data_IF_221446394806
#
_entry.id   IF_221446394806
#
_cell.length_a   1.000
_cell.length_b   1.000
_cell.length_c   1.000
_cell.angle_alpha   90.00
_cell.angle_beta   90.00
_cell.angle_gamma   90.00
#
_symmetry.space_group_name_H-M   'P 1'
#
loop_
_entity.id
_entity.type
_entity.pdbx_description
1 polymer ?
#
# COMPACT_ATOMS: atom_id res chain seq x y z
N UNK A 1 49.40 -24.60 56.69
CA UNK A 1 48.89 -25.21 55.56
C UNK A 1 48.07 -26.29 55.79
N UNK A 2 46.21 -25.58 55.58
CA UNK A 2 44.78 -26.36 55.71
C UNK A 2 44.19 -25.37 54.57
N UNK A 3 44.05 -26.27 53.35
CA UNK A 3 43.15 -26.02 52.54
C UNK A 3 41.46 -26.21 53.29
N UNK A 4 41.05 -25.24 52.98
CA UNK A 4 39.39 -25.34 53.16
C UNK A 4 39.01 -25.41 51.71
N UNK A 5 38.12 -26.69 51.62
CA UNK A 5 37.20 -27.13 50.58
C UNK A 5 36.25 -26.75 50.88
N UNK A 6 35.26 -25.57 50.13
CA UNK A 6 34.11 -25.26 50.04
C UNK A 6 33.41 -26.09 49.13
N UNK A 7 32.58 -27.02 49.99
CA UNK A 7 32.11 -28.03 48.92
C UNK A 7 30.68 -26.77 48.84
N UNK A 8 30.23 -26.16 47.77
CA UNK A 8 29.28 -25.24 47.23
C UNK A 8 28.41 -26.24 46.96
N UNK A 9 27.51 -27.03 47.58
CA UNK A 9 26.44 -27.73 47.54
C UNK A 9 25.32 -27.04 46.87
N UNK A 10 25.28 -27.28 45.12
CA UNK A 10 24.16 -26.80 44.35
C UNK A 10 22.78 -27.45 44.42
N UNK A 11 21.58 -27.01 45.25
CA UNK A 11 20.31 -27.11 45.28
C UNK A 11 19.71 -27.12 43.52
N UNK A 12 19.77 -28.26 43.12
CA UNK A 12 19.10 -27.68 41.65
C UNK A 12 17.60 -28.10 42.14
N UNK A 13 16.56 -27.28 42.38
CA UNK A 13 15.52 -27.09 42.17
C UNK A 13 14.99 -27.12 41.15
N UNK A 14 14.87 -28.42 40.28
CA UNK A 14 13.87 -28.56 39.37
C UNK A 14 12.21 -28.50 39.34
N UNK A 15 12.06 -27.67 38.83
CA UNK A 15 10.68 -27.70 38.97
C UNK A 15 9.92 -27.63 37.64
N UNK A 16 9.72 -29.07 37.35
CA UNK A 16 9.25 -29.85 36.50
C UNK A 16 7.57 -29.48 36.62
N UNK A 17 6.81 -28.56 36.55
CA UNK A 17 5.53 -28.48 35.97
C UNK A 17 5.18 -28.24 34.52
N UNK A 18 4.96 -29.69 33.69
CA UNK A 18 4.25 -29.60 33.14
C UNK A 18 2.52 -29.38 33.25
N UNK A 19 2.18 -28.02 33.21
CA UNK A 19 0.46 -27.45 33.10
C UNK A 19 0.67 -27.90 31.92
N UNK A 20 -0.11 -28.40 31.46
CA UNK A 20 -0.81 -28.48 29.81
C UNK A 20 -2.49 -27.79 30.10
N UNK A 21 -1.63 -26.20 30.01
CA UNK A 21 -2.99 -25.10 29.94
C UNK A 21 -3.35 -25.37 28.05
N UNK A 22 -3.97 -26.28 28.05
CA UNK A 22 -4.94 -26.51 26.62
C UNK A 22 -5.84 -25.63 27.35
N UNK A 23 -5.69 -24.14 26.96
CA UNK A 23 -6.38 -22.91 26.44
C UNK A 23 -6.66 -23.61 25.37
N UNK A 24 -8.43 -24.25 24.99
CA UNK A 24 -8.27 -24.13 23.74
C UNK A 24 -8.63 -22.35 23.47
N UNK A 25 -7.85 -22.40 22.29
CA UNK A 25 -7.82 -21.02 21.29
C UNK A 25 -9.18 -21.13 20.91
N UNK A 26 -9.90 -20.10 21.28
CA UNK A 26 -11.11 -19.57 20.91
C UNK A 26 -10.85 -19.64 19.49
N UNK A 27 -12.13 -20.07 18.64
CA UNK A 27 -11.90 -20.32 16.89
C UNK A 27 -12.03 -18.50 16.57
N UNK A 28 -12.28 -17.60 17.39
CA UNK A 28 -12.08 -16.05 17.15
C UNK A 28 -10.60 -16.11 16.64
N UNK A 29 -9.23 -16.19 17.52
CA UNK A 29 -8.40 -15.91 17.42
C UNK A 29 -7.52 -17.02 15.34
N UNK A 30 -8.50 -17.38 15.73
CA UNK A 30 -7.82 -18.14 14.06
C UNK A 30 -8.87 -17.51 12.55
N UNK A 31 -9.60 -16.04 13.09
CA UNK A 31 -9.97 -15.29 12.01
C UNK A 31 -9.37 -14.47 11.63
N UNK A 32 -8.70 -13.59 12.90
CA UNK A 32 -8.65 -12.10 12.60
C UNK A 32 -6.54 -12.18 12.46
N UNK A 33 -6.46 -11.39 11.32
CA UNK A 33 -4.91 -11.20 11.22
C UNK A 33 -3.80 -11.04 12.52
N UNK A 34 -2.77 -11.77 12.50
CA UNK A 34 -2.19 -11.98 13.73
C UNK A 34 -1.06 -12.67 13.07
N UNK A 35 0.57 -12.11 14.09
CA UNK A 35 2.04 -12.53 14.40
C UNK A 35 2.00 -14.04 13.25
N UNK A 36 1.37 -14.49 14.00
CA UNK A 36 1.49 -16.52 13.80
C UNK A 36 0.95 -16.57 12.32
N UNK A 37 0.07 -15.97 11.94
CA UNK A 37 -0.40 -16.04 10.42
C UNK A 37 0.62 -15.20 9.28
N UNK A 38 0.81 -14.09 9.86
CA UNK A 38 2.48 -13.34 8.98
C UNK A 38 3.11 -14.14 8.76
N UNK A 39 3.65 -14.79 10.23
CA UNK A 39 4.39 -15.94 9.60
C UNK A 39 4.97 -17.08 9.07
N UNK A 40 3.28 -17.49 9.06
CA UNK A 40 2.90 -18.60 8.13
C UNK A 40 2.93 -18.15 6.98
N UNK A 41 2.48 -16.91 6.51
CA UNK A 41 2.30 -16.33 5.34
C UNK A 41 3.89 -16.37 4.81
N UNK A 42 4.79 -15.59 5.25
CA UNK A 42 6.35 -15.76 4.52
C UNK A 42 7.21 -17.01 4.49
N UNK A 43 6.64 -17.96 4.86
CA UNK A 43 7.17 -19.56 5.15
C UNK A 43 6.38 -20.23 3.99
N UNK A 44 5.26 -19.60 3.72
CA UNK A 44 4.60 -20.19 2.84
C UNK A 44 5.10 -19.90 1.41
N UNK A 45 5.69 -18.23 1.50
CA UNK A 45 6.33 -17.51 0.49
C UNK A 45 7.36 -18.17 -0.14
N UNK A 46 8.23 -18.92 0.68
CA UNK A 46 9.42 -19.85 0.85
C UNK A 46 9.24 -21.30 0.36
N UNK A 47 7.92 -21.80 0.25
CA UNK A 47 8.07 -23.27 0.27
C UNK A 47 7.11 -23.20 -0.91
N UNK A 48 7.74 -23.89 -1.98
CA UNK A 48 7.34 -23.78 -3.37
C UNK A 48 6.22 -24.99 -3.24
N UNK A 49 5.75 -25.36 -2.78
CA UNK A 49 4.84 -26.57 -2.85
C UNK A 49 3.45 -25.41 -2.26
N UNK A 50 3.01 -24.37 -2.20
CA UNK A 50 2.60 -23.22 -1.56
C UNK A 50 1.95 -22.61 -3.02
N UNK A 51 2.85 -22.59 -3.77
CA UNK A 51 2.93 -21.40 -5.07
C UNK A 51 1.53 -21.54 -5.65
N UNK A 52 0.99 -20.42 -6.55
CA UNK A 52 0.06 -20.91 -7.36
C UNK A 52 0.73 -20.57 -8.40
N UNK A 53 1.12 -21.80 -9.24
CA UNK A 53 1.28 -21.82 -10.70
C UNK A 53 0.39 -21.76 -11.63
N UNK A 54 -0.57 -21.62 -11.54
CA UNK A 54 -1.95 -20.83 -12.56
C UNK A 54 -1.23 -19.54 -12.83
N UNK A 55 -1.41 -18.56 -11.42
CA UNK A 55 -1.60 -17.19 -11.40
C UNK A 55 0.39 -17.23 -11.76
N UNK A 56 1.43 -18.10 -11.44
CA UNK A 56 2.28 -17.42 -11.94
C UNK A 56 2.62 -17.67 -13.19
N UNK A 57 2.12 -18.81 -14.02
CA UNK A 57 1.72 -18.68 -15.61
C UNK A 57 1.17 -17.84 -16.25
N UNK A 58 0.03 -17.17 -15.79
CA UNK A 58 -0.60 -15.82 -16.25
C UNK A 58 0.68 -14.66 -16.29
N UNK A 59 1.30 -14.38 -15.03
CA UNK A 59 1.78 -12.98 -14.87
C UNK A 59 3.09 -13.50 -15.89
N UNK A 60 3.92 -14.12 -16.29
CA UNK A 60 4.53 -14.51 -17.19
C UNK A 60 4.46 -13.65 -18.69
N UNK A 61 3.06 -13.47 -19.15
CA UNK A 61 2.73 -12.30 -19.87
C UNK A 61 2.58 -11.62 -19.68
N UNK A 62 2.75 -11.36 -18.61
CA UNK A 62 3.19 -9.62 -18.38
C UNK A 62 4.73 -9.06 -18.28
N UNK A 63 5.51 -9.90 -19.01
CA UNK A 63 6.88 -9.23 -18.83
C UNK A 63 7.32 -8.81 -19.71
N UNK A 64 7.84 -7.47 -19.61
CA UNK A 64 7.97 -6.13 -20.65
C UNK A 64 6.88 -5.68 -20.89
N UNK A 65 5.64 -6.17 -20.43
CA UNK A 65 4.57 -5.41 -21.06
C UNK A 65 4.58 -3.60 -20.97
N UNK A 66 5.63 -3.55 -20.47
CA UNK A 66 5.56 -1.96 -20.46
C UNK A 66 5.95 -1.07 -18.90
N UNK A 67 6.13 0.05 -19.48
CA UNK A 67 6.34 1.10 -17.81
C UNK A 67 4.79 1.72 -17.30
N UNK A 68 4.42 0.88 -15.84
CA UNK A 68 3.55 1.74 -14.80
C UNK A 68 3.81 2.01 -14.22
N UNK A 69 5.15 2.90 -13.82
CA UNK A 69 6.18 3.68 -12.43
C UNK A 69 7.42 3.24 -12.65
N UNK A 70 8.09 3.62 -11.29
CA UNK A 70 9.39 3.36 -10.97
C UNK A 70 9.81 2.05 -11.15
N UNK A 71 9.18 0.70 -10.82
CA UNK A 71 9.54 -0.59 -11.21
C UNK A 71 8.81 -1.05 -11.93
N UNK A 72 9.44 -1.81 -12.69
CA UNK A 72 9.36 -3.06 -13.55
C UNK A 72 8.22 -3.98 -12.99
N UNK A 73 7.22 -4.70 -13.49
CA UNK A 73 6.39 -5.54 -12.84
C UNK A 73 7.36 -7.12 -12.99
N UNK A 74 8.02 -7.16 -11.83
CA UNK A 74 8.57 -8.66 -11.22
C UNK A 74 7.70 -9.79 -11.74
N UNK A 75 7.72 -10.68 -12.29
CA UNK A 75 7.07 -12.13 -11.76
C UNK A 75 7.73 -13.02 -11.41
N UNK A 76 6.98 -13.21 -9.50
CA UNK A 76 7.26 -13.90 -8.19
C UNK A 76 6.83 -15.05 -8.63
N UNK A 77 6.86 -16.35 -8.55
CA UNK A 77 6.05 -16.91 -7.69
C UNK A 77 5.38 -16.74 -6.40
N UNK A 78 4.02 -16.61 -5.89
CA UNK A 78 3.05 -16.00 -4.84
C UNK A 78 2.56 -17.67 -4.42
N UNK A 79 2.53 -17.25 -3.19
CA UNK A 79 1.13 -18.60 -2.24
C UNK A 79 -0.40 -18.08 -3.06
N UNK A 80 -1.33 -19.97 -2.93
CA UNK A 80 -2.11 -19.43 -3.15
C UNK A 80 -2.73 -18.75 -2.14
N UNK A 81 -3.57 -17.38 -2.33
CA UNK A 81 -4.34 -17.07 -1.87
C UNK A 81 -5.15 -17.39 -0.20
N UNK A 82 -5.95 -18.23 -0.52
CA UNK A 82 -6.46 -19.22 0.02
C UNK A 82 -6.00 -19.89 1.53
N UNK A 83 -4.74 -19.75 1.80
CA UNK A 83 -3.98 -20.24 2.65
C UNK A 83 -3.94 -19.34 3.67
N UNK A 84 -4.27 -17.55 3.72
CA UNK A 84 -4.95 -17.20 4.74
C UNK A 84 -6.06 -17.05 4.95
N UNK A 85 -7.14 -17.85 4.55
CA UNK A 85 -8.24 -17.91 4.73
C UNK A 85 -9.05 -18.07 3.47
N UNK A 86 -10.30 -18.71 3.67
CA UNK A 86 -11.49 -18.42 2.96
C UNK A 86 -11.78 -17.30 2.35
N UNK A 87 -11.35 -16.15 1.65
CA UNK A 87 -12.30 -14.73 1.07
C UNK A 87 -11.21 -13.79 2.00
N UNK A 88 -9.69 -14.05 1.86
CA UNK A 88 -8.93 -13.40 2.44
C UNK A 88 -8.28 -12.50 1.66
N UNK A 89 -8.65 -12.49 0.23
CA UNK A 89 -9.15 -11.86 -1.02
C UNK A 89 -10.27 -11.49 -1.42
N UNK A 90 -10.25 -10.34 -1.94
CA UNK A 90 -11.34 -9.50 -2.29
C UNK A 90 -11.51 -8.20 -3.42
N UNK A 91 -10.75 -8.56 -3.97
CA UNK A 91 -9.72 -7.06 -4.92
C UNK A 91 -9.00 -6.12 -4.34
N UNK A 92 -8.40 -5.98 -5.06
CA UNK A 92 -7.63 -4.48 -5.49
C UNK A 92 -7.98 -3.96 -6.38
N UNK A 93 -8.16 -2.23 -6.37
CA UNK A 93 -8.43 -1.45 -7.24
C UNK A 93 -7.89 -0.31 -7.82
N UNK A 94 -7.98 0.98 -8.47
CA UNK A 94 -7.48 2.16 -8.45
C UNK A 94 -8.49 2.74 -9.34
N UNK A 95 -8.82 4.13 -8.92
CA UNK A 95 -9.32 5.37 -9.96
C UNK A 95 -8.31 6.34 -10.52
N UNK A 96 -8.73 6.61 -10.82
CA UNK A 96 -8.37 7.93 -11.80
C UNK A 96 -9.17 8.92 -12.83
N UNK A 97 -8.98 10.15 -12.86
CA UNK A 97 -9.68 11.89 -13.26
C UNK A 97 -8.44 12.56 -13.66
N UNK A 98 -9.07 13.63 -14.14
CA UNK A 98 -8.65 14.80 -14.93
C UNK A 98 -9.41 15.76 -13.94
N UNK A 99 -8.73 16.95 -13.49
CA UNK A 99 -9.47 18.33 -13.19
C UNK A 99 -8.95 19.09 -13.39
N UNK A 100 -9.90 19.97 -14.15
CA UNK A 100 -9.20 21.90 -14.23
C UNK A 100 -9.36 22.26 -12.93
N UNK A 101 -8.06 22.74 -12.16
CA UNK A 101 -8.12 24.09 -11.47
C UNK A 101 -7.52 25.31 -12.04
N UNK A 102 -8.48 26.03 -12.38
CA UNK A 102 -8.36 27.12 -12.64
C UNK A 102 -8.27 27.00 -14.22
N UNK A 103 -7.04 27.35 -15.23
CA UNK A 103 -6.48 26.73 -16.01
C UNK A 103 -5.38 25.74 -16.09
N UNK A 104 -5.62 24.77 -15.10
CA UNK A 104 -4.26 23.89 -14.80
C UNK A 104 -4.91 22.93 -14.82
N UNK A 105 -4.30 21.71 -15.17
CA UNK A 105 -4.59 20.10 -15.21
C UNK A 105 -3.96 19.29 -14.28
N UNK A 106 -4.47 18.97 -13.63
CA UNK A 106 -4.35 18.25 -12.16
C UNK A 106 -5.24 16.66 -12.47
N UNK A 107 -3.69 15.83 -12.68
CA UNK A 107 -4.26 14.39 -12.66
C UNK A 107 -4.62 13.91 -11.30
N UNK A 108 -5.47 13.31 -11.40
CA UNK A 108 -6.00 12.27 -10.03
C UNK A 108 -5.64 10.81 -10.14
N UNK A 109 -4.91 9.87 -9.35
CA UNK A 109 -4.89 8.97 -8.90
C UNK A 109 -5.57 8.30 -7.48
N UNK A 110 -5.45 7.54 -7.45
CA UNK A 110 -6.46 6.28 -6.03
C UNK A 110 -6.29 5.12 -5.79
N UNK A 111 -6.00 4.58 -4.82
CA UNK A 111 -5.92 2.63 -5.22
C UNK A 111 -6.85 2.70 -3.84
N UNK A 112 -7.25 1.72 -3.81
CA UNK A 112 -8.36 0.89 -2.58
C UNK A 112 -8.42 -1.08 -2.59
N UNK A 113 -7.89 -1.64 -1.18
CA UNK A 113 -8.61 -2.56 -1.19
C UNK A 113 -9.78 -2.85 -0.62
N UNK A 114 -10.15 -3.87 -1.57
CA UNK A 114 -11.72 -4.43 -1.32
C UNK A 114 -11.80 -4.74 0.39
N UNK A 115 -12.80 -4.96 1.39
CA UNK A 115 -12.75 -5.54 2.38
C UNK A 115 -13.31 -7.40 2.41
N UNK A 116 -11.93 -7.56 2.88
CA UNK A 116 -11.49 -8.77 2.81
C UNK A 116 -11.75 -9.51 4.64
N UNK A 117 -11.71 -11.27 4.74
CA UNK A 117 -11.46 -11.63 6.18
C UNK A 117 -9.98 -10.67 6.77
N UNK A 118 -9.27 -10.82 6.13
CA UNK A 118 -7.91 -9.58 6.91
C UNK A 118 -9.02 -8.28 7.70
N UNK A 119 -8.91 -7.66 6.55
CA UNK A 119 -9.02 -6.23 6.90
C UNK A 119 -10.49 -5.62 7.93
N UNK A 120 -11.64 -6.79 7.32
CA UNK A 120 -13.00 -6.56 7.95
C UNK A 120 -13.05 -6.10 8.80
N UNK A 121 -12.73 -6.29 10.31
CA UNK A 121 -12.54 -5.71 11.29
C UNK A 121 -12.00 -4.28 11.72
N UNK A 122 -10.97 -3.39 10.52
CA UNK A 122 -10.87 -2.32 10.18
C UNK A 122 -11.68 -1.01 9.55
N UNK A 123 -11.99 -2.34 8.44
CA UNK A 123 -13.11 -1.63 7.89
C UNK A 123 -14.76 -1.43 8.18
N UNK A 124 -14.97 -2.20 9.12
CA UNK A 124 -15.96 -1.94 9.71
C UNK A 124 -17.74 -2.08 8.46
N UNK A 125 -18.27 -1.29 8.50
CA UNK A 125 -18.92 -1.07 7.61
C UNK A 125 -18.57 -0.61 6.04
N UNK A 126 -17.69 -0.22 5.54
CA UNK A 126 -16.84 -0.09 4.54
C UNK A 126 -16.56 -1.27 3.56
N UNK A 127 -17.17 -0.78 2.56
CA UNK A 127 -17.13 -1.85 1.24
C UNK A 127 -15.24 -2.10 0.92
N UNK A 128 -14.55 -0.74 0.79
CA UNK A 128 -13.47 -0.89 0.76
C UNK A 128 -12.65 0.21 1.60
N UNK A 129 -11.38 0.16 1.22
CA UNK A 129 -10.21 1.70 2.06
C UNK A 129 -9.66 1.59 0.60
N UNK A 130 -9.66 3.48 0.75
CA UNK A 130 -8.59 3.67 -0.25
C UNK A 130 -7.21 4.04 0.88
N UNK A 131 -6.00 3.49 0.53
CA UNK A 131 -5.17 3.33 1.36
C UNK A 131 -3.53 4.24 0.39
N UNK A 132 -4.23 4.97 -1.00
CA UNK A 132 -3.71 5.91 -1.08
C UNK A 132 -3.96 6.76 -2.42
N UNK A 133 -3.96 8.43 -2.19
CA UNK A 133 -4.71 9.03 -2.94
C UNK A 133 -3.65 10.63 -3.41
N UNK A 134 -3.46 10.49 -4.47
CA UNK A 134 -2.71 11.65 -5.18
C UNK A 134 -3.15 12.04 -6.16
N UNK A 135 -2.85 13.83 -6.20
CA UNK A 135 -3.00 14.65 -7.19
C UNK A 135 -1.88 15.56 -7.87
N UNK A 136 -1.63 15.38 -9.06
CA UNK A 136 -0.45 15.80 -9.76
C UNK A 136 -0.82 17.24 -10.93
N UNK A 137 -0.23 18.24 -10.66
CA UNK A 137 -0.36 18.97 -11.56
C UNK A 137 0.83 19.17 -12.97
N UNK A 138 0.08 18.69 -14.07
CA UNK A 138 0.67 18.73 -14.88
C UNK A 138 0.80 19.96 -16.26
N UNK A 139 1.14 20.29 -17.00
CA UNK A 139 1.28 21.17 -17.85
C UNK A 139 1.58 20.55 -19.47
N UNK A 140 1.53 19.52 -19.66
CA UNK A 140 1.46 18.57 -20.72
C UNK A 140 0.11 17.39 -20.88
N UNK A 141 -0.46 17.48 -22.05
CA UNK A 141 -1.22 16.15 -22.69
C UNK A 141 -0.97 15.76 -23.71
N UNK A 142 -0.68 13.88 -23.13
CA UNK A 142 -0.36 13.13 -24.52
C UNK A 142 -1.41 13.07 -25.12
N UNK A 143 -1.69 13.54 -26.20
CA UNK A 143 -2.85 13.41 -27.33
C UNK A 143 -2.22 12.40 -28.13
N UNK A 144 -1.11 12.00 -28.52
CA UNK A 144 -1.07 11.11 -29.42
C UNK A 144 -0.97 9.38 -29.03
N UNK A 145 -0.19 9.47 -27.84
CA UNK A 145 0.37 8.28 -27.26
C UNK A 145 -0.21 7.88 -25.40
N UNK A 146 -1.27 8.47 -25.78
CA UNK A 146 -1.67 8.60 -24.55
C UNK A 146 -1.32 7.91 -23.39
N UNK A 147 0.29 8.26 -23.04
CA UNK A 147 1.29 8.12 -22.00
C UNK A 147 1.21 9.02 -21.03
N UNK A 148 0.57 10.02 -21.05
CA UNK A 148 0.55 11.15 -19.93
C UNK A 148 0.59 10.75 -18.65
N UNK A 149 -0.22 9.90 -18.19
CA UNK A 149 0.43 8.98 -17.05
C UNK A 149 -0.55 7.62 -16.75
N UNK A 150 0.44 6.95 -16.00
CA UNK A 150 0.06 5.01 -16.03
C UNK A 150 0.11 4.85 -14.72
N UNK A 151 -1.02 3.89 -14.24
CA UNK A 151 -0.84 3.38 -13.15
C UNK A 151 -0.93 2.17 -12.56
N UNK A 152 -0.41 1.27 -11.30
CA UNK A 152 -1.16 -0.13 -11.56
C UNK A 152 -1.37 -0.09 -9.98
N UNK A 153 -2.09 -1.11 -9.54
CA UNK A 153 -1.78 -2.14 -8.72
C UNK A 153 -1.71 -3.31 -8.25
N UNK A 154 -1.12 -3.76 -7.14
CA UNK A 154 -0.44 -5.16 -7.59
C UNK A 154 -0.57 -5.95 -6.52
N UNK A 155 -1.43 -7.04 -6.79
CA UNK A 155 -1.92 -8.02 -5.75
C UNK A 155 -1.05 -8.64 -5.13
N UNK A 156 -0.07 -9.21 -6.03
CA UNK A 156 1.06 -9.98 -5.73
C UNK A 156 1.92 -10.34 -4.61
N UNK A 157 1.74 -9.41 -3.62
CA UNK A 157 1.94 -9.28 -2.10
C UNK A 157 0.86 -9.50 -1.20
N UNK A 158 -0.13 -10.00 -1.72
CA UNK A 158 -1.30 -10.12 -1.02
C UNK A 158 -0.81 -10.75 0.37
N UNK A 159 -1.08 -11.02 1.83
CA UNK A 159 -1.96 -9.76 2.07
C UNK A 159 -1.51 -7.97 2.09
N UNK A 160 -0.12 -8.09 1.68
CA UNK A 160 0.01 -6.41 1.45
C UNK A 160 -0.23 -6.33 0.06
N UNK A 161 -0.30 -4.77 -0.31
CA UNK A 161 -0.89 -4.40 -1.40
C UNK A 161 0.76 -3.49 -1.82
N UNK A 162 0.50 -3.25 -3.28
CA UNK A 162 1.69 -2.21 -3.52
C UNK A 162 0.44 -1.26 -4.75
N UNK A 163 0.89 -0.07 -5.39
CA UNK A 163 0.57 0.93 -6.39
C UNK A 163 1.61 1.10 -6.56
N UNK A 164 1.77 1.36 -7.97
CA UNK A 164 3.24 2.52 -8.41
C UNK A 164 2.18 3.26 -10.08
N UNK A 165 3.02 4.27 -10.26
CA UNK A 165 2.44 5.09 -11.23
C UNK A 165 3.66 6.04 -11.73
N UNK A 166 3.21 6.88 -12.53
CA UNK A 166 3.87 7.86 -13.22
C UNK A 166 2.84 9.10 -13.39
N UNK A 167 3.15 10.54 -13.68
CA UNK A 167 2.55 11.56 -14.23
C UNK A 167 3.98 12.47 -14.97
N UNK A 168 3.84 12.45 -16.07
CA UNK A 168 4.56 13.37 -16.95
C UNK A 168 4.20 14.52 -16.75
N UNK A 169 5.26 15.37 -16.99
CA UNK A 169 5.11 17.23 -17.31
C UNK A 169 5.89 17.22 -18.66
N UNK A 170 6.10 18.33 -19.23
CA UNK A 170 6.54 18.97 -20.36
C UNK A 170 8.23 18.66 -20.39
N UNK A 171 8.91 18.77 -18.75
CA UNK A 171 10.00 18.51 -18.77
C UNK A 171 10.62 17.66 -17.64
N UNK A 172 10.14 16.47 -17.17
CA UNK A 172 9.98 15.72 -16.08
C UNK A 172 8.65 14.72 -15.85
N UNK A 173 9.18 13.35 -15.20
CA UNK A 173 8.28 12.53 -15.16
C UNK A 173 8.33 12.17 -13.45
N UNK A 174 7.16 12.61 -12.45
CA UNK A 174 6.76 12.24 -11.70
C UNK A 174 6.38 10.92 -11.30
N UNK A 175 7.38 9.71 -10.57
CA UNK A 175 6.97 8.53 -10.13
C UNK A 175 6.68 8.38 -8.67
N UNK A 176 5.41 7.86 -8.36
CA UNK A 176 5.53 7.21 -7.17
C UNK A 176 5.12 5.75 -6.82
N UNK A 177 4.98 5.24 -5.68
CA UNK A 177 5.02 4.11 -5.19
C UNK A 177 4.49 4.16 -4.00
N UNK A 178 3.60 3.09 -3.63
CA UNK A 178 2.54 3.10 -2.32
C UNK A 178 2.16 2.10 -1.99
N UNK A 179 1.99 1.26 -0.90
CA UNK A 179 1.90 0.15 -0.08
C UNK A 179 1.24 0.26 1.05
N UNK A 180 0.41 -0.53 1.27
CA UNK A 180 -0.08 -1.00 2.43
C UNK A 180 -0.15 -2.28 3.02
N UNK A 181 0.92 -2.44 4.22
CA UNK A 181 0.22 -3.72 4.81
C UNK A 181 -0.80 -4.16 5.16
N UNK A 182 -1.15 -5.78 5.59
CA UNK A 182 -2.18 -6.39 5.95
C UNK A 182 -2.45 -5.52 7.45
N UNK A 183 -1.81 -5.19 8.62
CA UNK A 183 -1.75 -4.63 9.50
C UNK A 183 -2.32 -3.08 9.39
N UNK A 184 -2.45 -2.77 8.23
CA UNK A 184 -3.17 -1.71 8.15
C UNK A 184 -2.33 -0.11 8.20
N UNK A 185 -1.18 0.00 8.35
CA UNK A 185 -0.22 0.98 8.01
C UNK A 185 -0.09 1.35 6.57
N UNK A 186 0.11 2.47 6.20
CA UNK A 186 0.17 2.74 4.69
C UNK A 186 1.56 3.88 4.19
N UNK A 187 1.83 3.40 3.47
CA UNK A 187 3.09 4.62 2.79
C UNK A 187 3.11 5.02 1.49
N UNK A 188 3.77 5.67 1.03
CA UNK A 188 4.09 6.32 0.10
C UNK A 188 5.89 7.23 -0.23
N UNK A 189 6.14 6.49 -1.63
CA UNK A 189 7.65 7.22 -1.83
C UNK A 189 7.06 8.08 -3.53
N UNK A 190 7.16 9.45 -3.57
CA UNK A 190 7.46 10.49 -4.34
C UNK A 190 8.72 11.06 -4.79
N UNK A 191 8.94 10.45 -5.84
CA UNK A 191 10.37 10.90 -6.62
C UNK A 191 11.56 11.35 -5.24
N UNK A 192 11.88 9.70 -4.50
CA UNK A 192 12.24 9.78 -3.22
C UNK A 192 11.85 10.28 -1.97
N UNK A 193 10.99 11.03 -1.92
CA UNK A 193 10.14 11.61 -0.38
C UNK A 193 9.11 10.16 -0.02
N UNK A 194 9.76 10.33 1.12
CA UNK A 194 8.88 9.57 1.70
C UNK A 194 7.49 10.13 2.72
N UNK A 195 6.36 9.07 2.59
CA UNK A 195 5.16 9.59 3.29
C UNK A 195 4.96 8.83 4.16
N UNK A 196 4.23 9.09 5.35
CA UNK A 196 3.42 8.10 6.42
C UNK A 196 2.00 8.51 6.01
N UNK A 197 1.78 7.36 5.22
CA UNK A 197 -0.13 7.60 4.96
C UNK A 197 -0.78 7.60 6.31
N UNK A 198 -0.37 7.22 6.90
CA UNK A 198 -1.10 7.04 8.45
C UNK A 198 -1.47 8.64 9.17
N UNK A 199 -0.82 9.40 8.68
CA UNK A 199 -1.13 11.24 8.90
C UNK A 199 -2.08 12.18 8.13
N UNK A 200 -2.20 11.06 6.67
CA UNK A 200 -2.61 11.86 5.61
C UNK A 200 -3.12 10.87 4.40
N UNK A 201 -3.75 10.49 3.73
CA UNK A 201 -3.70 9.61 2.36
C UNK A 201 -3.75 10.33 0.79
N UNK A 202 -3.79 11.87 1.40
CA UNK A 202 -3.93 12.45 0.15
C UNK A 202 -2.91 13.28 -0.10
N UNK A 203 -2.44 13.27 -1.23
CA UNK A 203 -0.91 14.16 -1.73
C UNK A 203 -1.36 14.79 -2.76
N UNK A 204 -0.86 16.08 -2.63
CA UNK A 204 -0.61 16.58 -3.35
C UNK A 204 0.97 17.09 -3.91
N UNK A 205 1.13 17.31 -5.31
CA UNK A 205 2.57 17.52 -5.87
C UNK A 205 2.10 18.19 -7.19
N UNK A 206 2.88 19.70 -6.71
CA UNK A 206 3.08 20.55 -7.69
C UNK A 206 4.61 20.63 -7.90
N UNK A 207 4.61 20.18 -9.69
CA UNK A 207 6.59 21.04 -10.05
C UNK A 207 6.23 22.37 -10.51
N UNK A 208 6.87 22.67 -10.35
CA UNK A 208 7.51 24.25 -10.48
C UNK A 208 8.16 24.46 -11.70
N UNK A 209 8.31 25.47 -12.05
CA UNK A 209 9.17 25.96 -13.40
C UNK A 209 10.73 25.63 -13.73
N UNK A 210 11.35 25.88 -11.92
CA UNK A 210 12.82 25.83 -11.79
C UNK A 210 12.90 24.50 -11.12
N UNK A 211 12.13 23.05 -11.78
CA UNK A 211 12.35 22.05 -11.52
C UNK A 211 12.11 20.98 -10.60
N UNK A 212 11.83 22.32 -9.28
CA UNK A 212 11.33 21.70 -8.03
C UNK A 212 9.98 20.90 -7.88
N UNK A 213 9.74 20.30 -6.93
CA UNK A 213 8.89 20.00 -6.69
C UNK A 213 8.08 20.35 -5.35
N UNK A 214 7.52 20.72 -5.05
CA UNK A 214 6.14 21.21 -4.28
C UNK A 214 4.95 19.98 -3.59
N UNK A 215 5.22 19.60 -2.45
CA UNK A 215 4.21 18.40 -1.93
C UNK A 215 3.59 19.46 -0.87
N UNK A 216 2.17 18.48 -0.60
CA UNK A 216 1.04 18.91 0.58
C UNK A 216 0.84 17.90 0.94
N UNK A 217 0.77 17.31 2.18
CA UNK A 217 -0.30 15.45 2.45
C UNK A 217 -0.96 16.23 3.39
N UNK A 218 -2.39 15.64 3.15
CA UNK A 218 -3.46 16.49 3.55
C UNK A 218 -3.84 15.32 4.74
N UNK A 219 -4.50 15.54 5.43
CA UNK A 219 -5.41 14.21 6.30
C UNK A 219 -7.03 13.97 5.43
N UNK A 220 -7.14 13.54 5.27
CA UNK A 220 -8.35 12.93 4.67
C UNK A 220 -9.33 12.37 5.58
N UNK A 221 -10.43 12.73 5.74
CA UNK A 221 -11.38 11.36 6.11
C UNK A 221 -11.21 9.96 5.62
N UNK A 222 -12.02 8.97 6.11
CA UNK A 222 -11.98 7.92 5.71
C UNK A 222 -12.45 7.94 4.31
N UNK A 223 -12.12 6.93 3.11
CA UNK A 223 -12.19 6.96 1.75
C UNK A 223 -12.32 5.93 1.20
N UNK A 224 -13.05 5.65 0.10
CA UNK A 224 -13.54 4.73 -0.11
C UNK A 224 -13.72 4.98 -1.78
N UNK A 225 -13.74 4.05 -2.69
CA UNK A 225 -13.87 3.83 -3.92
C UNK A 225 -14.97 4.56 -4.30
N UNK A 226 -16.32 4.44 -3.38
CA UNK A 226 -17.69 5.25 -3.86
C UNK A 226 -17.11 6.94 -3.75
N UNK A 227 -16.72 6.98 -2.28
CA UNK A 227 -16.45 8.37 -1.98
C UNK A 227 -15.58 9.37 -2.60
N UNK A 228 -14.67 9.15 -3.01
CA UNK A 228 -12.88 9.21 -3.05
C UNK A 228 -13.37 10.84 -4.46
N UNK A 229 -14.11 10.56 -5.52
CA UNK A 229 -14.15 11.44 -6.55
C UNK A 229 -14.66 12.54 -6.19
N UNK A 230 -16.01 12.36 -5.43
CA UNK A 230 -16.89 13.42 -4.93
C UNK A 230 -16.01 14.24 -3.56
N UNK A 231 -15.36 13.29 -2.84
CA UNK A 231 -14.11 14.23 -2.08
C UNK A 231 -13.25 15.24 -2.77
N UNK A 232 -12.57 14.48 -3.91
CA UNK A 232 -11.78 15.38 -4.60
C UNK A 232 -12.12 16.02 -5.04
N UNK A 233 -13.13 16.15 -5.62
CA UNK A 233 -14.09 17.44 -6.46
C UNK A 233 -14.50 18.64 -5.51
N UNK A 234 -14.42 17.92 -4.15
CA UNK A 234 -14.57 19.40 -3.02
C UNK A 234 -13.37 19.71 -2.56
N UNK A 235 -12.16 18.85 -2.43
CA UNK A 235 -10.87 19.19 -1.97
C UNK A 235 -10.26 20.34 -3.12
N UNK A 236 -10.22 20.30 -4.51
CA UNK A 236 -9.81 21.29 -5.34
C UNK A 236 -10.36 22.67 -5.34
N UNK A 237 -11.65 22.81 -5.17
CA UNK A 237 -12.58 23.73 -5.07
C UNK A 237 -12.04 24.91 -3.68
N UNK A 238 -11.30 24.30 -2.68
CA UNK A 238 -10.81 24.93 -1.52
C UNK A 238 -9.90 26.03 -1.63
N UNK A 239 -10.17 26.71 -1.21
CA UNK A 239 -9.34 28.23 -1.66
C UNK A 239 -7.40 27.38 -1.21
N UNK A 240 -7.14 27.07 -0.13
CA UNK A 240 -5.72 26.56 -0.15
C UNK A 240 -5.35 25.71 -1.25
N UNK A 241 -6.13 25.07 -1.47
CA UNK A 241 -5.69 23.76 -2.45
C UNK A 241 -5.66 24.69 -3.93
N UNK A 242 -6.92 24.96 -3.77
CA UNK A 242 -6.45 26.14 -5.07
C UNK A 242 -5.80 27.18 -5.39
N UNK A 243 -4.70 27.70 -4.39
CA UNK A 243 -4.16 28.38 -4.27
C UNK A 243 -2.65 27.74 -4.15
N UNK A 244 -2.61 26.70 -3.39
CA UNK A 244 -1.62 25.52 -3.72
C UNK A 244 -1.44 25.22 -5.54
N UNK A 245 -2.76 24.53 -6.10
CA UNK A 245 -1.94 24.23 -7.54
C UNK A 245 -1.84 25.52 -8.28
N UNK A 246 -2.34 26.90 -8.18
CA UNK A 246 -2.24 27.95 -8.81
C UNK A 246 -0.97 29.07 -8.45
N UNK A 247 -0.13 28.77 -7.39
CA UNK A 247 1.27 29.57 -6.97
C UNK A 247 1.98 29.64 -8.43
N UNK A 248 2.45 30.81 -7.89
CA UNK A 248 3.01 31.76 -8.82
C UNK A 248 4.63 30.99 -10.20
N UNK A 249 5.29 30.03 -9.26
CA UNK A 249 6.33 29.51 -9.74
C UNK A 249 5.71 27.67 -10.19
N UNK A 250 4.11 27.52 -10.11
CA UNK A 250 3.72 26.78 -10.83
C UNK A 250 3.51 26.24 -12.02
N UNK A 251 3.96 25.66 -12.61
CA UNK A 251 3.95 24.94 -14.24
C UNK A 251 2.45 25.24 -15.07
#
# INVERSE_FOLDING_TARGET
>A
MKKVLVILCLIIVGCSNADKASKGESNEVNTVWNQQKREQYLDSRNDSTTWDNEMLNNDKQMIGIGEFGPFELGVFPVPKYELLGNDSFKGLGSKGEDYQVGNKTVVMNSFFVGKNEINKKRLEDKNDDVFFHILVLTDTLDTENYNLNKSIAISRNHPDYVAQGFVKTKTNTLDYFAFINAEGDSYAIINTRLFNLNFGKTILIVPQKDGTLRSLQIKSPELTSETIIKYTKNLIEKDEVFKFFNGKNAI
#
